data_IF_739800203078
#
_entry.id   IF_739800203078
#
_cell.length_a   1.000
_cell.length_b   1.000
_cell.length_c   1.000
_cell.angle_alpha   90.00
_cell.angle_beta   90.00
_cell.angle_gamma   90.00
#
_symmetry.space_group_name_H-M   'P 1'
#
loop_
_entity.id
_entity.type
_entity.pdbx_description
1 polymer ?
#
# COMPACT_ATOMS: atom_id res chain seq x y z
N UNK A 1 -11.49 20.85 16.96
CA UNK A 1 -11.56 20.13 15.63
C UNK A 1 -11.37 20.69 14.17
N UNK A 2 -10.36 20.70 14.33
CA UNK A 2 -10.03 21.26 12.26
C UNK A 2 -11.01 19.66 11.74
N UNK A 3 -11.62 19.96 11.01
CA UNK A 3 -12.03 19.30 9.45
C UNK A 3 -10.72 19.35 8.47
N UNK A 4 -9.84 18.59 8.87
CA UNK A 4 -8.70 18.67 7.59
C UNK A 4 -9.29 18.58 6.60
N UNK A 5 -9.21 19.55 5.30
CA UNK A 5 -9.29 19.00 4.20
C UNK A 5 -9.26 17.92 3.61
N UNK A 6 -10.57 17.04 2.58
CA UNK A 6 -9.92 15.46 2.00
C UNK A 6 -9.09 16.07 1.15
N UNK A 7 -9.54 17.49 0.75
CA UNK A 7 -8.37 17.86 -0.36
C UNK A 7 -6.77 17.58 -0.73
N UNK A 8 -6.56 17.25 0.47
CA UNK A 8 -4.70 17.61 0.00
C UNK A 8 -4.69 15.85 0.22
N UNK A 9 -5.32 14.83 0.14
CA UNK A 9 -4.89 13.67 0.26
C UNK A 9 -4.32 13.20 -0.99
N UNK A 10 -3.15 12.57 -1.53
CA UNK A 10 -2.36 12.28 -3.25
C UNK A 10 -3.37 11.25 -3.61
N UNK A 11 -4.28 10.47 -2.60
CA UNK A 11 -5.36 9.35 -3.16
C UNK A 11 -6.25 10.09 -3.64
N UNK A 12 -6.13 9.38 -5.51
CA UNK A 12 -7.17 9.87 -6.14
C UNK A 12 -8.70 9.23 -6.87
N UNK A 13 -8.47 7.93 -6.65
CA UNK A 13 -9.10 6.53 -6.77
C UNK A 13 -8.83 5.40 -5.92
N UNK A 14 -9.69 4.59 -5.50
CA UNK A 14 -9.66 3.14 -5.29
C UNK A 14 -10.85 1.93 -6.44
N UNK A 15 -9.83 1.39 -6.43
CA UNK A 15 -11.26 -0.17 -7.13
C UNK A 15 -10.71 -1.62 -6.58
N UNK A 16 -11.74 -1.89 -6.05
CA UNK A 16 -12.01 -3.03 -5.40
C UNK A 16 -12.60 -4.12 -6.02
N UNK A 17 -11.71 -5.41 -6.56
CA UNK A 17 -12.36 -6.34 -7.42
C UNK A 17 -12.52 -7.83 -6.64
N UNK A 18 -13.52 -8.51 -6.56
CA UNK A 18 -13.62 -9.41 -5.60
C UNK A 18 -14.45 -10.83 -6.69
N UNK A 19 -13.64 -11.81 -7.01
CA UNK A 19 -14.03 -12.78 -7.77
C UNK A 19 -14.47 -14.29 -6.41
N UNK A 20 -15.40 -14.89 -6.60
CA UNK A 20 -15.60 -15.68 -5.60
C UNK A 20 -15.99 -17.32 -6.51
N UNK A 21 -14.93 -18.03 -5.95
CA UNK A 21 -15.36 -19.72 -6.94
C UNK A 21 -15.89 -20.70 -5.33
N UNK A 22 -16.14 -20.69 -5.08
CA UNK A 22 -16.72 -21.95 -4.32
C UNK A 22 -15.72 -20.87 -2.69
N UNK A 23 -15.58 -21.64 -2.04
CA UNK A 23 -14.77 -21.01 -0.45
C UNK A 23 -13.99 -19.57 -1.18
N UNK A 24 -13.15 -20.25 -1.99
CA UNK A 24 -12.43 -19.16 -2.20
C UNK A 24 -12.03 -17.85 -2.99
N UNK A 25 -11.76 -17.02 -3.37
CA UNK A 25 -11.66 -15.62 -2.77
C UNK A 25 -9.96 -15.11 -3.21
N UNK A 26 -10.71 -14.45 -4.79
CA UNK A 26 -9.59 -13.73 -5.48
C UNK A 26 -9.92 -12.08 -5.48
N UNK A 27 -9.21 -10.98 -4.59
CA UNK A 27 -8.96 -9.74 -3.79
C UNK A 27 -7.99 -9.18 -4.72
N UNK A 28 -8.46 -8.04 -5.67
CA UNK A 28 -8.01 -6.94 -6.29
C UNK A 28 -8.12 -5.87 -5.74
N UNK A 29 -7.27 -5.29 -5.55
CA UNK A 29 -7.40 -3.50 -4.90
C UNK A 29 -5.87 -2.90 -5.97
N UNK A 30 -6.81 -1.62 -6.49
CA UNK A 30 -6.19 -1.13 -7.64
C UNK A 30 -6.35 0.45 -6.82
N UNK A 31 -5.20 1.09 -6.24
CA UNK A 31 -5.32 2.41 -6.08
C UNK A 31 -4.31 3.62 -7.20
N UNK A 32 -4.87 5.40 -7.09
CA UNK A 32 -4.40 5.73 -7.93
C UNK A 32 -4.15 7.29 -7.19
N UNK A 33 -2.72 7.53 -7.13
CA UNK A 33 -2.21 8.41 -6.70
C UNK A 33 -1.79 9.61 -7.36
N UNK A 34 -2.17 10.85 -6.62
CA UNK A 34 -1.43 12.13 -7.69
C UNK A 34 -0.49 13.33 -6.66
N UNK A 35 0.23 13.11 -6.81
CA UNK A 35 1.53 14.41 -5.71
C UNK A 35 1.22 15.70 -6.48
N UNK A 36 0.41 16.21 -5.73
CA UNK A 36 -0.24 17.47 -5.98
C UNK A 36 0.91 18.75 -5.10
N UNK A 37 1.29 18.51 -4.69
CA UNK A 37 2.33 18.85 -3.62
C UNK A 37 3.60 19.58 -4.43
N UNK A 38 4.47 20.48 -3.65
CA UNK A 38 5.88 20.94 -4.31
C UNK A 38 6.97 20.02 -3.62
N UNK A 39 6.78 19.34 -3.21
CA UNK A 39 8.06 18.16 -2.23
C UNK A 39 7.51 16.65 -2.59
N UNK A 40 8.70 15.96 -2.69
CA UNK A 40 8.39 15.18 -2.51
C UNK A 40 7.70 14.42 -1.72
N UNK A 41 6.96 13.06 -1.57
CA UNK A 41 5.86 12.41 -0.74
C UNK A 41 6.18 10.77 -0.78
N UNK A 42 6.00 10.56 0.66
CA UNK A 42 6.23 8.86 0.52
C UNK A 42 4.60 8.77 0.85
N UNK A 43 4.12 7.69 -0.20
CA UNK A 43 2.70 7.01 0.04
C UNK A 43 2.91 5.60 1.19
N UNK A 44 1.61 6.05 2.22
CA UNK A 44 2.17 4.52 3.26
C UNK A 44 0.25 4.44 3.40
N UNK A 45 0.35 3.12 3.11
CA UNK A 45 -1.18 2.59 2.69
C UNK A 45 -1.11 1.40 3.61
N UNK A 46 -1.79 1.36 4.57
CA UNK A 46 -2.12 -0.05 5.65
C UNK A 46 -3.29 -0.46 5.34
N UNK A 47 -3.62 -1.59 5.55
CA UNK A 47 -5.34 -2.40 5.02
C UNK A 47 -4.77 -3.78 6.45
N UNK A 48 -5.75 -4.34 6.65
CA UNK A 48 -6.27 -5.42 7.39
C UNK A 48 -6.02 -7.02 6.63
N UNK A 49 -5.37 -7.61 6.00
CA UNK A 49 -5.09 -8.61 5.57
C UNK A 49 -5.54 -9.96 6.88
N UNK A 50 -6.68 -10.77 6.56
CA UNK A 50 -6.91 -12.00 7.61
C UNK A 50 -5.54 -13.22 7.37
N UNK A 51 -5.18 -13.04 8.88
CA UNK A 51 -4.05 -13.62 8.87
C UNK A 51 -4.14 -15.38 8.81
N UNK A 52 -3.44 -16.18 8.22
CA UNK A 52 -3.74 -17.84 8.28
C UNK A 52 -4.83 -17.93 7.26
N UNK A 53 -5.53 -17.16 6.49
CA UNK A 53 -6.47 -17.48 5.49
C UNK A 53 -5.90 -16.58 4.34
N UNK A 54 -4.84 -15.95 4.38
CA UNK A 54 -4.85 -15.18 3.04
C UNK A 54 -3.76 -15.06 2.68
N UNK A 55 -2.96 -15.33 1.34
CA UNK A 55 -1.95 -15.20 0.66
C UNK A 55 -1.89 -14.25 -0.56
N UNK A 56 -0.90 -13.29 -0.44
CA UNK A 56 -0.94 -12.53 -0.88
C UNK A 56 0.22 -12.64 -2.55
N UNK A 57 -0.69 -12.72 -3.28
CA UNK A 57 -0.35 -13.59 -4.92
C UNK A 57 0.22 -12.49 -5.48
N UNK A 58 0.58 -10.81 -5.49
CA UNK A 58 1.18 -9.90 -7.02
C UNK A 58 0.99 -8.52 -5.91
N UNK A 59 2.04 -8.11 -5.71
CA UNK A 59 1.70 -6.20 -5.41
C UNK A 59 3.15 -5.93 -6.78
N UNK A 60 2.56 -4.72 -6.88
CA UNK A 60 3.19 -3.95 -7.89
C UNK A 60 3.02 -2.41 -7.46
N UNK A 61 4.01 -1.75 -8.59
CA UNK A 61 3.12 -0.20 -8.46
C UNK A 61 3.49 0.08 -9.89
N UNK A 62 3.13 1.15 -10.55
CA UNK A 62 3.70 1.90 -11.76
C UNK A 62 3.60 3.58 -11.35
N UNK A 63 4.95 4.05 -11.09
CA UNK A 63 5.13 5.19 -11.22
C UNK A 63 5.88 6.07 -12.40
N UNK A 64 5.21 7.19 -12.79
CA UNK A 64 5.27 7.52 -13.98
C UNK A 64 5.64 6.45 -15.33
N UNK A 65 4.60 5.74 -15.53
CA UNK A 65 4.45 4.43 -16.75
C UNK A 65 5.66 3.47 -16.08
N UNK A 66 6.43 3.80 -14.88
CA UNK A 66 7.61 2.57 -14.74
C UNK A 66 6.95 1.36 -13.99
N UNK A 67 6.59 0.45 -14.63
CA UNK A 67 6.14 -1.16 -13.59
C UNK A 67 7.28 -1.45 -12.36
N UNK A 68 6.80 -1.62 -11.66
CA UNK A 68 8.21 -2.11 -10.34
C UNK A 68 7.35 -3.31 -9.56
N UNK A 69 7.82 -4.78 -9.43
CA UNK A 69 7.06 -5.56 -8.77
C UNK A 69 7.49 -5.72 -7.43
N UNK A 70 7.10 -6.42 -6.93
CA UNK A 70 7.62 -6.62 -5.34
C UNK A 70 8.31 -7.95 -5.10
N UNK A 71 9.47 -7.84 -4.61
CA UNK A 71 10.12 -8.95 -4.31
C UNK A 71 9.99 -9.66 -2.71
N UNK A 72 10.25 -10.77 -2.26
CA UNK A 72 10.32 -11.27 -0.85
C UNK A 72 11.58 -11.39 -0.94
N UNK A 73 11.74 -10.44 0.26
CA UNK A 73 12.97 -10.52 1.11
C UNK A 73 13.00 -10.90 2.79
N UNK A 74 13.86 -11.54 3.15
CA UNK A 74 13.88 -11.04 4.81
C UNK A 74 13.66 -9.33 5.07
N UNK A 75 13.25 -9.35 6.50
CA UNK A 75 12.40 -7.92 6.49
C UNK A 75 13.70 -6.80 6.86
N UNK A 76 14.81 -7.25 7.13
CA UNK A 76 16.31 -6.24 7.66
C UNK A 76 16.86 -5.51 6.16
N UNK A 77 16.47 -6.62 5.34
CA UNK A 77 17.11 -6.84 4.15
C UNK A 77 16.11 -5.91 2.99
N UNK A 78 14.81 -5.95 3.22
CA UNK A 78 13.92 -5.17 2.62
C UNK A 78 14.09 -3.67 3.10
N UNK A 79 14.29 -3.63 4.28
CA UNK A 79 14.38 -1.95 4.76
C UNK A 79 15.35 -1.30 4.50
N UNK A 80 16.90 -2.08 4.39
CA UNK A 80 17.65 -1.58 3.93
C UNK A 80 17.53 -1.58 2.49
N UNK A 81 17.32 -2.20 1.67
CA UNK A 81 17.28 -1.87 0.37
C UNK A 81 16.17 -0.49 0.10
N UNK A 82 15.29 -0.32 0.96
CA UNK A 82 14.05 0.56 0.90
C UNK A 82 15.02 1.76 0.85
N UNK A 83 15.69 1.87 2.12
CA UNK A 83 16.17 3.39 2.58
C UNK A 83 17.18 3.90 1.49
N UNK A 84 18.43 2.50 1.29
CA UNK A 84 18.97 2.75 0.23
C UNK A 84 18.77 3.07 -1.10
N UNK A 85 17.82 3.12 -1.77
CA UNK A 85 16.82 3.36 -2.79
C UNK A 85 16.28 4.92 -2.57
N UNK A 86 15.90 5.22 -1.62
CA UNK A 86 15.21 6.27 -0.95
C UNK A 86 16.78 7.20 -1.12
N UNK A 87 17.68 7.30 -0.38
CA UNK A 87 19.21 8.07 -0.11
C UNK A 87 19.72 7.98 -2.14
N UNK A 88 19.17 7.19 -2.93
CA UNK A 88 20.13 7.43 -3.84
C UNK A 88 18.90 8.06 -5.15
N UNK A 89 18.28 8.57 -4.55
CA UNK A 89 16.67 9.03 -5.12
C UNK A 89 16.14 8.69 -6.11
N UNK A 90 15.95 7.15 -6.07
CA UNK A 90 14.91 6.50 -6.41
C UNK A 90 13.48 6.41 -6.06
N UNK A 91 12.53 6.21 -6.35
CA UNK A 91 11.39 5.56 -6.13
C UNK A 91 11.15 3.88 -6.10
N UNK A 92 11.01 3.76 -4.73
CA UNK A 92 11.35 2.25 -4.37
C UNK A 92 9.62 1.69 -3.66
N UNK A 93 9.39 0.60 -3.66
CA UNK A 93 8.60 0.18 -3.56
C UNK A 93 8.91 -1.14 -1.95
N UNK A 94 7.69 -1.14 -1.26
CA UNK A 94 7.82 -2.08 -0.03
C UNK A 94 5.89 -2.43 0.13
N UNK A 95 6.14 -3.82 0.42
CA UNK A 95 5.00 -4.20 1.21
C UNK A 95 5.62 -4.96 2.85
N UNK A 96 5.14 -4.12 3.69
CA UNK A 96 5.38 -4.90 4.79
C UNK A 96 4.21 -6.06 5.39
N UNK A 97 4.55 -6.82 6.11
CA UNK A 97 3.03 -7.55 6.90
C UNK A 97 3.47 -8.14 8.34
N UNK A 98 2.71 -7.20 8.70
CA UNK A 98 3.17 -6.66 10.69
C UNK A 98 2.12 -7.98 11.48
N UNK A 99 3.26 -8.57 12.67
CA UNK A 99 2.35 -9.41 13.49
C UNK A 99 0.82 -9.38 13.47
N UNK A 100 -0.16 -8.00 13.49
CA UNK A 100 -1.61 -7.94 14.11
C UNK A 100 -2.54 -7.84 12.43
N UNK A 101 -2.31 -9.36 11.58
CA UNK A 101 -2.86 -9.16 10.36
C UNK A 101 -2.95 -7.65 9.75
N UNK A 102 -1.98 -6.76 9.61
CA UNK A 102 -1.78 -5.50 8.48
C UNK A 102 -0.98 -5.72 7.82
N UNK A 103 -1.53 -4.97 6.69
CA UNK A 103 -0.22 -4.93 5.28
C UNK A 103 -0.03 -3.83 5.10
N UNK A 104 1.15 -3.19 5.13
CA UNK A 104 1.53 -2.30 4.72
C UNK A 104 2.16 -2.14 3.10
N UNK A 105 1.59 -0.86 2.54
CA UNK A 105 2.50 -0.88 1.33
C UNK A 105 2.86 0.84 1.02
N UNK A 106 4.27 0.43 0.86
CA UNK A 106 4.85 1.77 0.52
C UNK A 106 5.65 2.51 -0.35
N UNK A 107 5.44 3.26 -1.39
CA UNK A 107 5.55 3.94 -1.64
C UNK A 107 6.90 5.29 -2.02
N UNK A 108 8.13 5.68 -1.74
CA UNK A 108 8.88 6.43 -1.41
C UNK A 108 9.08 7.55 -2.92
N UNK A 109 9.64 8.65 -2.52
CA UNK A 109 9.76 9.96 -3.28
C UNK A 109 9.05 10.18 -4.79
N UNK A 110 8.17 9.89 -4.89
CA UNK A 110 6.80 10.38 -5.73
C UNK A 110 7.26 11.91 -5.62
N UNK A 111 7.54 12.26 -6.90
CA UNK A 111 8.28 13.80 -6.94
C UNK A 111 6.76 14.37 -6.96
N UNK A 112 6.76 16.27 -7.01
CA UNK A 112 5.46 16.72 -7.79
C UNK A 112 5.34 16.92 -8.74
N UNK A 113 3.73 16.32 -9.08
CA UNK A 113 3.18 16.12 -10.34
C UNK A 113 3.01 14.74 -11.19
N UNK A 114 4.04 14.23 -9.92
CA UNK A 114 3.99 12.12 -10.64
C UNK A 114 2.57 12.09 -10.10
N UNK A 115 2.43 10.71 -11.12
CA UNK A 115 0.94 9.66 -10.79
C UNK A 115 1.84 8.31 -10.39
N UNK A 116 1.31 8.05 -9.57
CA UNK A 116 1.55 6.69 -9.13
C UNK A 116 0.14 5.57 -8.93
N UNK A 117 0.74 4.61 -9.30
CA UNK A 117 -0.78 3.44 -8.33
C UNK A 117 -0.27 2.53 -8.25
N UNK A 118 -0.85 1.40 -7.20
CA UNK A 118 -0.40 0.43 -6.33
C UNK A 118 -1.75 -0.66 -6.77
N UNK A 119 -1.22 -2.21 -7.07
CA UNK A 119 -1.88 -2.50 -7.51
C UNK A 119 -1.65 -3.84 -6.15
N UNK A 120 -2.15 -4.49 -5.43
CA UNK A 120 -2.14 -5.75 -4.70
C UNK A 120 -3.27 -6.55 -5.55
N UNK A 121 -3.03 -7.70 -5.47
CA UNK A 121 -3.74 -8.98 -5.21
C UNK A 121 -3.55 -10.47 -4.24
N UNK A 122 -4.38 -10.81 -3.57
CA UNK A 122 -4.63 -11.67 -2.39
C UNK A 122 -5.64 -12.74 -2.79
N UNK A 123 -5.31 -14.03 -2.54
CA UNK A 123 -6.26 -14.92 -2.09
C UNK A 123 -7.10 -15.44 -0.73
N UNK A 124 -8.07 -15.09 -0.42
CA UNK A 124 -8.39 -15.52 0.69
C UNK A 124 -9.68 -17.00 1.19
N UNK A 125 -9.15 -17.60 1.86
CA UNK A 125 -10.72 -18.78 2.35
C UNK A 125 -11.40 -17.86 3.24
N UNK A 126 -12.67 -18.06 2.77
CA UNK A 126 -14.13 -17.87 3.12
C UNK A 126 -14.43 -18.39 4.34
N UNK A 127 -15.47 -17.81 4.90
CA UNK A 127 -15.70 -18.34 6.31
C UNK A 127 -16.73 -18.91 5.68
N UNK A 128 -17.42 -20.26 5.93
CA UNK A 128 -18.28 -20.75 5.33
C UNK A 128 -19.03 -21.56 7.06
N UNK A 129 -20.29 -21.11 7.04
CA UNK A 129 -21.15 -21.29 8.25
C UNK A 129 -22.53 -21.21 7.55
N UNK A 130 -23.38 -21.83 8.41
CA UNK A 130 -25.21 -21.82 8.15
C UNK A 130 -25.07 -21.48 6.74
N UNK A 131 -24.44 -22.66 5.79
CA UNK A 131 -24.75 -22.52 4.97
C UNK A 131 -24.65 -21.21 3.82
N UNK A 132 -23.92 -20.30 4.19
CA UNK A 132 -23.25 -18.93 4.11
C UNK A 132 -22.01 -19.00 4.02
N UNK A 133 -21.38 -18.08 2.81
CA UNK A 133 -19.87 -17.52 2.86
C UNK A 133 -20.10 -16.12 3.44
N UNK A 134 -19.00 -15.74 4.26
CA UNK A 134 -19.05 -14.64 4.59
C UNK A 134 -17.85 -13.42 3.99
N UNK A 135 -18.12 -12.79 3.33
CA UNK A 135 -16.92 -11.80 3.00
C UNK A 135 -17.31 -10.51 3.67
N UNK A 136 -15.72 -9.85 4.07
CA UNK A 136 -15.82 -8.77 4.51
C UNK A 136 -14.87 -8.03 3.79
N UNK A 137 -15.36 -6.80 3.29
CA UNK A 137 -14.18 -5.58 2.71
C UNK A 137 -14.19 -4.68 3.39
N UNK A 138 -12.81 -4.52 3.86
CA UNK A 138 -12.92 -3.19 4.37
C UNK A 138 -13.05 -1.99 3.69
N UNK A 139 -13.79 -0.53 3.99
CA UNK A 139 -14.20 0.22 3.11
C UNK A 139 -13.36 1.31 4.14
N UNK A 140 -13.04 1.51 4.83
CA UNK A 140 -12.34 2.51 5.77
C UNK A 140 -11.23 2.49 5.85
N UNK A 141 -10.16 2.77 4.80
CA UNK A 141 -8.94 3.36 4.57
C UNK A 141 -8.71 4.46 5.95
N UNK A 142 -7.93 3.91 6.97
CA UNK A 142 -7.06 5.31 7.50
C UNK A 142 -6.09 5.23 6.92
N UNK A 143 -5.81 6.54 6.71
CA UNK A 143 -4.46 7.08 6.35
C UNK A 143 -3.96 7.29 7.52
N UNK A 144 -2.74 6.54 7.97
CA UNK A 144 -2.32 7.26 9.38
C UNK A 144 -1.30 7.90 8.45
N UNK A 145 -1.34 9.19 8.52
CA UNK A 145 -0.29 10.18 8.52
C UNK A 145 1.07 9.75 8.93
N UNK A 146 1.33 8.73 8.77
CA UNK A 146 3.16 9.21 8.56
C UNK A 146 3.35 9.81 7.51
N UNK A 147 3.78 10.71 7.83
CA UNK A 147 4.04 12.31 7.04
C UNK A 147 5.56 12.26 8.19
N UNK A 148 5.91 11.01 8.20
CA UNK A 148 7.65 11.23 8.73
C UNK A 148 8.31 12.34 7.86
N UNK A 149 8.49 13.56 7.80
CA UNK A 149 9.50 14.42 7.15
C UNK A 149 10.45 13.95 8.26
N UNK A 150 11.70 13.14 8.03
CA UNK A 150 12.80 13.33 8.30
C UNK A 150 13.23 14.35 7.56
N UNK A 151 13.25 15.33 8.31
CA UNK A 151 14.38 16.52 8.11
C UNK A 151 15.43 16.00 8.95
N UNK A 152 16.53 15.71 7.86
CA UNK A 152 17.82 15.46 8.71
C UNK A 152 18.14 16.99 8.78
N UNK A 153 17.97 17.41 9.84
CA UNK A 153 19.18 19.04 9.59
C UNK A 153 20.41 18.92 9.48
N UNK A 154 21.13 19.37 8.51
CA UNK A 154 22.26 19.26 8.34
C UNK A 154 23.32 20.16 10.01
N UNK A 155 24.20 18.73 10.15
CA UNK A 155 24.84 19.26 11.89
C UNK A 155 25.79 19.96 10.73
N UNK A 156 26.26 21.02 10.20
CA UNK A 156 27.57 22.15 10.44
C UNK A 156 28.67 21.32 11.71
#
# INVERSE_FOLDING_TARGET
MSREKLSDSPLKKVVWQAVIDGPLMSYTSSQQYHNDRKDPVEINYSFPLPYGKSVISKFRANINGVVREGKAYPKKEAEQKYEDAIESGDTPIMLEITEKDFCTASLGNILPGEDASIELEYFQLLNYCDHKLRLTIPTVIREFPAVSYSRRQEAR
#
